data_IF_224193071408
#
_entry.id   IF_224193071408
#
_cell.length_a   1.000
_cell.length_b   1.000
_cell.length_c   1.000
_cell.angle_alpha   90.00
_cell.angle_beta   90.00
_cell.angle_gamma   90.00
#
_symmetry.space_group_name_H-M   'P 1'
#
loop_
_entity.id
_entity.type
_entity.pdbx_description
1 polymer ?
#
# COMPACT_ATOMS: atom_id res chain seq x y z
N UNK A 1 -25.22 -16.99 -1.67
CA UNK A 1 -24.30 -17.38 -3.03
C UNK A 1 -23.26 -16.22 -2.49
N UNK A 2 -21.94 -16.62 -2.87
CA UNK A 2 -21.42 -15.66 -1.96
C UNK A 2 -20.21 -14.69 -2.91
N UNK A 3 -19.76 -13.72 -2.69
CA UNK A 3 -18.91 -12.66 -3.51
C UNK A 3 -17.05 -13.18 -3.21
N UNK A 4 -16.67 -12.93 -4.66
CA UNK A 4 -14.98 -13.30 -4.41
C UNK A 4 -14.95 -12.17 -5.29
N UNK A 5 -13.32 -12.02 -4.86
CA UNK A 5 -12.40 -11.29 -5.35
C UNK A 5 -10.91 -11.72 -6.19
N UNK A 6 -10.61 -11.31 -7.13
CA UNK A 6 -10.02 -11.78 -8.59
C UNK A 6 -8.41 -11.10 -8.32
N UNK A 7 -7.72 -11.26 -8.92
CA UNK A 7 -6.06 -10.97 -9.41
C UNK A 7 -6.44 -9.21 -9.28
N UNK A 8 -5.50 -8.75 -8.34
CA UNK A 8 -6.00 -7.40 -7.97
C UNK A 8 -5.68 -6.24 -9.55
N UNK A 9 -6.61 -5.69 -9.71
CA UNK A 9 -6.46 -4.60 -10.85
C UNK A 9 -5.09 -3.01 -11.25
N UNK A 10 -4.42 -3.54 -10.32
CA UNK A 10 -3.00 -2.50 -10.23
C UNK A 10 -2.08 -3.64 -10.90
N UNK A 11 -2.05 -5.23 -10.38
CA UNK A 11 -1.17 -6.14 -11.34
C UNK A 11 -2.00 -6.07 -13.10
N UNK A 12 -3.30 -6.22 -13.29
CA UNK A 12 -3.86 -6.23 -14.43
C UNK A 12 -2.96 -5.10 -14.97
N UNK A 13 -3.26 -4.28 -14.66
CA UNK A 13 -2.42 -2.97 -15.54
C UNK A 13 -1.06 -3.21 -15.41
N UNK A 14 -0.17 -3.66 -14.64
CA UNK A 14 1.25 -3.61 -14.69
C UNK A 14 1.65 -4.67 -16.22
N UNK A 15 0.59 -6.14 -15.44
CA UNK A 15 0.69 -7.03 -17.13
C UNK A 15 0.53 -6.45 -18.60
N UNK A 16 -0.43 -5.65 -18.35
CA UNK A 16 -0.96 -4.99 -19.97
C UNK A 16 0.29 -4.23 -20.17
N UNK A 17 1.17 -3.13 -19.38
CA UNK A 17 2.13 -2.63 -19.45
C UNK A 17 3.18 -3.41 -19.85
N UNK A 18 3.44 -4.34 -19.27
CA UNK A 18 4.51 -5.11 -19.63
C UNK A 18 4.42 -5.84 -20.86
N UNK A 19 3.30 -5.84 -21.36
CA UNK A 19 3.14 -6.70 -22.60
C UNK A 19 3.31 -5.80 -23.70
N UNK A 20 3.03 -4.49 -23.25
CA UNK A 20 2.88 -3.16 -24.32
C UNK A 20 4.62 -2.81 -24.21
N UNK A 21 5.19 -3.53 -23.52
CA UNK A 21 6.61 -3.32 -22.94
C UNK A 21 6.89 -1.84 -22.71
N UNK A 22 5.77 -1.33 -22.16
CA UNK A 22 5.48 0.05 -21.18
C UNK A 22 5.68 0.31 -19.78
N UNK A 23 6.20 -1.25 -19.10
CA UNK A 23 5.96 -1.48 -17.63
C UNK A 23 7.52 -0.48 -17.59
N UNK A 24 6.93 0.57 -15.81
CA UNK A 24 8.22 1.27 -14.83
C UNK A 24 7.84 0.47 -13.66
N UNK A 25 8.86 0.84 -13.01
CA UNK A 25 9.16 0.68 -11.33
C UNK A 25 7.88 1.17 -11.12
N UNK A 26 7.36 2.24 -11.28
CA UNK A 26 6.55 3.17 -11.04
C UNK A 26 4.85 2.06 -10.95
N UNK A 27 5.04 1.37 -11.77
CA UNK A 27 3.87 0.28 -12.04
C UNK A 27 3.88 -0.79 -11.44
N UNK A 28 4.83 -1.15 -11.29
CA UNK A 28 5.56 -2.40 -10.58
C UNK A 28 4.88 -2.28 -8.81
N UNK A 29 5.54 -0.85 -8.56
CA UNK A 29 4.95 -0.39 -6.91
C UNK A 29 3.47 -0.44 -6.68
N UNK A 30 3.00 0.45 -7.95
CA UNK A 30 1.72 -0.08 -7.88
C UNK A 30 0.68 -1.32 -7.92
N UNK A 31 1.69 -2.23 -8.68
CA UNK A 31 0.56 -3.68 -8.38
C UNK A 31 1.00 -4.05 -7.24
N UNK A 32 2.49 -4.30 -6.42
CA UNK A 32 2.53 -4.07 -5.17
C UNK A 32 1.30 -3.95 -3.96
N UNK A 33 1.52 -2.45 -4.36
CA UNK A 33 0.41 -1.98 -3.17
C UNK A 33 -0.96 -2.30 -3.14
N UNK A 34 -1.48 -2.66 -4.85
CA UNK A 34 -2.68 -3.62 -5.06
C UNK A 34 -2.89 -4.46 -4.07
N UNK A 35 -1.96 -5.44 -4.42
CA UNK A 35 -2.05 -6.56 -3.95
C UNK A 35 -1.87 -6.45 -2.43
N UNK A 36 -1.69 -5.79 -1.97
CA UNK A 36 -1.43 -5.57 -0.09
C UNK A 36 -2.60 -4.86 0.03
N UNK A 37 -3.47 -3.81 -0.69
CA UNK A 37 -4.60 -3.38 -0.79
C UNK A 37 -5.82 -5.01 -0.66
N UNK A 38 -5.84 -5.81 -1.25
CA UNK A 38 -6.50 -6.89 -1.30
C UNK A 38 -6.32 -8.09 0.14
N UNK A 39 -4.94 -7.82 0.38
CA UNK A 39 -4.87 -8.75 1.49
C UNK A 39 -4.75 -7.99 2.74
N UNK A 40 -4.85 -6.94 3.24
CA UNK A 40 -5.29 -5.81 4.49
C UNK A 40 -6.19 -5.71 4.40
N UNK A 41 -7.11 -5.80 3.41
CA UNK A 41 -8.66 -5.44 3.81
C UNK A 41 -9.50 -6.92 3.50
N UNK A 42 -8.56 -8.28 3.87
CA UNK A 42 -9.35 -9.80 3.48
C UNK A 42 -9.74 -10.23 2.71
N UNK A 43 -9.53 -9.53 1.26
CA UNK A 43 -10.24 -9.94 0.20
C UNK A 43 -9.69 -11.02 -0.36
N UNK A 44 -8.15 -11.40 0.44
CA UNK A 44 -7.38 -12.38 -0.08
C UNK A 44 -6.89 -12.95 0.66
N UNK A 45 -6.99 -14.52 0.31
CA UNK A 45 -6.30 -15.73 1.33
C UNK A 45 -4.77 -15.30 1.54
N UNK A 46 -3.71 -16.20 2.77
CA UNK A 46 -2.42 -15.94 2.97
C UNK A 46 -1.96 -16.62 1.65
N UNK A 47 -2.19 -17.67 1.24
CA UNK A 47 -1.76 -18.47 0.51
C UNK A 47 -1.86 -17.98 -0.95
N UNK A 48 -2.79 -17.10 -1.07
CA UNK A 48 -3.00 -16.09 -2.68
C UNK A 48 -1.85 -15.24 -2.30
N UNK A 49 -1.95 -14.55 -1.50
CA UNK A 49 -0.85 -13.25 -0.93
C UNK A 49 0.41 -13.76 -1.03
N UNK A 50 0.96 -14.71 -0.62
CA UNK A 50 2.15 -15.65 -0.89
C UNK A 50 2.31 -15.80 -1.87
N UNK A 51 1.38 -16.32 -2.73
CA UNK A 51 1.94 -16.90 -4.46
C UNK A 51 1.67 -15.57 -4.79
N UNK A 52 0.79 -14.43 -4.83
CA UNK A 52 1.19 -12.96 -5.66
C UNK A 52 2.45 -12.31 -4.95
N UNK A 53 3.06 -12.21 -3.82
CA UNK A 53 4.60 -12.21 -3.59
C UNK A 53 5.59 -12.58 -4.59
N UNK A 54 5.13 -13.69 -4.30
CA UNK A 54 6.55 -14.67 -5.60
C UNK A 54 6.51 -14.15 -6.69
N UNK A 55 5.53 -14.09 -7.81
CA UNK A 55 5.68 -13.71 -8.88
C UNK A 55 6.24 -12.19 -8.88
N UNK A 56 5.00 -11.16 -7.87
CA UNK A 56 5.81 -9.85 -8.02
C UNK A 56 7.65 -9.98 -7.54
N UNK A 57 7.96 -10.81 -6.73
CA UNK A 57 8.83 -10.87 -6.46
C UNK A 57 10.14 -11.07 -7.76
N UNK A 58 9.51 -12.41 -8.72
CA UNK A 58 10.43 -12.67 -9.43
C UNK A 58 10.58 -11.28 -10.97
N UNK A 59 9.35 -10.27 -10.73
CA UNK A 59 9.71 -9.47 -11.58
C UNK A 59 10.03 -8.41 -10.86
N UNK A 60 10.26 -7.79 -10.06
CA UNK A 60 11.25 -6.89 -9.05
C UNK A 60 12.69 -7.56 -9.50
N UNK A 61 12.87 -9.40 -9.60
CA UNK A 61 14.67 -9.32 -10.06
C UNK A 61 15.11 -9.33 -11.35
N UNK A 62 13.62 -9.69 -12.04
CA UNK A 62 14.08 -9.50 -13.82
C UNK A 62 13.81 -8.25 -14.36
N UNK A 63 13.12 -7.46 -13.78
CA UNK A 63 13.57 -5.93 -13.99
C UNK A 63 14.50 -5.08 -14.19
N UNK A 64 15.67 -6.04 -13.65
CA UNK A 64 16.92 -4.87 -12.98
C UNK A 64 16.60 -3.86 -12.07
N UNK A 65 16.13 -4.10 -10.87
CA UNK A 65 16.37 -3.22 -9.64
C UNK A 65 17.74 -3.09 -9.85
N UNK A 66 18.72 -3.09 -10.80
CA UNK A 66 20.38 -3.49 -10.43
C UNK A 66 20.53 -2.01 -11.46
N UNK A 67 21.55 -0.60 -10.39
CA UNK A 67 22.36 0.02 -10.85
C UNK A 67 21.67 0.85 -11.76
N UNK A 68 20.86 0.97 -11.79
CA UNK A 68 21.27 2.87 -12.17
C UNK A 68 21.11 4.00 -11.66
N UNK A 69 23.21 3.88 -11.22
CA UNK A 69 23.48 4.77 -10.32
C UNK A 69 23.30 6.54 -11.28
N UNK A 70 22.25 6.87 -10.39
CA UNK A 70 22.86 8.42 -10.81
C UNK A 70 23.93 9.13 -10.01
N UNK A 71 25.28 9.58 -10.72
CA UNK A 71 25.92 10.33 -10.68
C UNK A 71 25.02 11.66 -9.93
N UNK A 72 24.95 12.46 -8.82
CA UNK A 72 25.02 13.58 -8.92
C UNK A 72 25.88 14.50 -8.79
N UNK A 73 26.38 15.31 -9.24
CA UNK A 73 28.10 16.27 -9.40
C UNK A 73 27.58 17.53 -8.45
N UNK A 74 28.40 17.91 -7.37
CA UNK A 74 27.99 19.03 -6.82
C UNK A 74 28.80 19.85 -7.12
N UNK A 75 28.33 21.31 -6.77
CA UNK A 75 28.87 22.76 -7.47
C UNK A 75 30.25 22.74 -7.48
N UNK A 76 30.94 21.64 -6.78
CA UNK A 76 32.38 22.09 -7.08
C UNK A 76 33.12 20.78 -7.58
N UNK A 77 32.67 20.02 -8.41
CA UNK A 77 32.63 19.04 -9.48
C UNK A 77 32.92 17.48 -8.75
N UNK A 78 32.22 17.43 -7.21
CA UNK A 78 32.60 16.16 -6.79
C UNK A 78 31.36 15.25 -7.30
N UNK A 79 31.64 14.25 -7.64
CA UNK A 79 31.04 13.11 -8.31
C UNK A 79 29.98 12.47 -7.59
N UNK A 80 29.23 12.98 -6.24
CA UNK A 80 28.96 11.40 -5.13
C UNK A 80 27.87 10.70 -6.00
N UNK A 81 27.76 9.71 -5.46
CA UNK A 81 27.10 8.36 -5.68
C UNK A 81 25.67 8.40 -5.21
N UNK A 82 24.73 9.34 -5.78
CA UNK A 82 23.39 8.84 -4.97
C UNK A 82 22.45 7.78 -4.70
N UNK A 83 22.30 7.12 -3.73
CA UNK A 83 21.54 6.16 -3.34
C UNK A 83 20.38 6.38 -4.32
N UNK A 84 19.90 5.63 -5.12
CA UNK A 84 19.39 5.51 -6.01
C UNK A 84 17.59 5.81 -5.32
N UNK A 85 16.67 6.72 -5.36
CA UNK A 85 15.44 7.08 -5.23
C UNK A 85 14.60 5.79 -5.98
N UNK A 86 13.77 4.50 -5.48
CA UNK A 86 12.77 4.09 -6.17
C UNK A 86 13.72 2.62 -5.77
N UNK A 87 14.14 2.29 -5.10
CA UNK A 87 14.72 0.41 -5.04
C UNK A 87 13.47 -0.13 -4.42
N UNK A 88 12.73 -1.07 -4.83
CA UNK A 88 11.77 -1.74 -4.10
C UNK A 88 12.19 -3.10 -3.61
N UNK A 89 12.53 -3.07 -2.00
CA UNK A 89 13.17 -4.52 -1.08
C UNK A 89 12.05 -5.44 -0.40
N UNK A 90 12.21 -6.22 -0.52
CA UNK A 90 11.71 -7.26 0.60
C UNK A 90 12.29 -7.67 1.74
N UNK A 91 11.59 -7.85 2.93
CA UNK A 91 12.23 -8.22 4.27
C UNK A 91 11.02 -9.56 4.41
N UNK A 92 11.94 -10.22 5.25
CA UNK A 92 11.37 -11.40 5.62
C UNK A 92 11.40 -11.61 6.99
N UNK A 93 10.09 -10.43 8.05
CA UNK A 93 9.96 -10.82 8.82
C UNK A 93 9.05 -11.85 8.93
N UNK A 94 9.11 -12.52 10.15
CA UNK A 94 8.69 -14.36 10.49
C UNK A 94 7.03 -14.17 10.43
N UNK A 95 6.18 -13.12 9.71
CA UNK A 95 4.90 -12.96 10.13
C UNK A 95 4.20 -12.33 9.00
N UNK A 96 4.67 -11.41 7.77
CA UNK A 96 4.32 -11.09 6.80
C UNK A 96 5.42 -10.56 6.26
N UNK A 97 5.08 -11.20 4.46
CA UNK A 97 6.07 -11.22 3.22
C UNK A 97 5.29 -9.87 2.31
N UNK A 98 6.48 -8.95 2.75
CA UNK A 98 6.23 -7.50 2.46
C UNK A 98 6.98 -6.84 1.77
N UNK A 99 6.22 -5.63 0.72
CA UNK A 99 7.42 -4.77 -0.57
C UNK A 99 7.56 -3.60 0.46
N UNK A 100 9.09 -3.38 0.39
CA UNK A 100 9.26 -1.84 0.78
C UNK A 100 9.17 -1.13 -0.45
N UNK A 101 9.20 -0.03 -0.28
CA UNK A 101 10.00 1.01 -1.26
C UNK A 101 10.91 2.08 -0.73
N UNK A 102 11.99 1.87 -1.35
CA UNK A 102 13.21 3.07 -0.41
C UNK A 102 12.96 5.04 -1.71
N UNK A 103 12.64 5.19 -0.68
CA UNK A 103 12.82 6.93 -1.85
C UNK A 103 13.97 7.91 -1.43
N UNK A 104 14.97 8.67 -1.82
CA UNK A 104 16.29 9.08 -1.72
C UNK A 104 16.92 8.28 -0.63
N UNK A 105 17.41 9.29 0.07
CA UNK A 105 19.20 8.58 1.23
C UNK A 105 18.45 8.15 2.28
N UNK A 106 17.20 7.95 2.53
CA UNK A 106 17.03 7.22 4.18
C UNK A 106 15.15 7.24 4.05
N UNK A 107 14.13 7.10 3.46
CA UNK A 107 13.12 7.30 3.33
C UNK A 107 12.51 5.94 3.36
N UNK A 108 12.46 4.81 3.72
CA UNK A 108 11.48 3.48 3.56
C UNK A 108 10.23 3.49 3.96
N UNK A 109 9.45 3.29 2.61
CA UNK A 109 7.99 2.72 2.88
C UNK A 109 7.06 1.80 2.57
N UNK A 110 6.80 1.04 3.58
CA UNK A 110 6.08 -0.78 3.21
C UNK A 110 4.67 -0.29 2.55
N UNK A 111 4.84 -1.34 1.63
CA UNK A 111 3.10 -1.17 0.83
C UNK A 111 2.14 -1.37 1.75
N UNK A 112 2.28 -1.63 3.23
CA UNK A 112 0.85 -1.44 4.08
C UNK A 112 0.79 -0.12 4.64
N UNK A 113 2.06 0.62 4.84
CA UNK A 113 1.95 1.62 5.07
C UNK A 113 1.10 3.24 4.14
N UNK A 114 1.61 2.54 2.60
CA UNK A 114 0.93 3.83 1.64
C UNK A 114 -0.51 2.91 1.34
N UNK A 115 -0.66 1.36 1.82
CA UNK A 115 -2.37 1.17 1.73
C UNK A 115 -3.32 1.98 3.20
N UNK A 116 -2.74 1.98 4.39
CA UNK A 116 -3.31 2.52 4.72
C UNK A 116 -3.47 3.80 4.95
N UNK A 117 -2.27 4.47 5.02
CA UNK A 117 -2.43 5.97 4.51
C UNK A 117 -3.33 6.37 3.70
N UNK A 118 -2.88 5.98 2.70
CA UNK A 118 -4.27 5.91 1.63
C UNK A 118 -5.65 5.80 1.33
N UNK A 119 -5.70 5.06 2.26
CA UNK A 119 -7.32 4.71 2.61
C UNK A 119 -7.82 5.20 3.34
N UNK A 120 -7.00 6.07 4.73
CA UNK A 120 -7.37 6.87 5.59
C UNK A 120 -7.54 8.17 4.81
N UNK A 121 -6.85 8.81 3.72
CA UNK A 121 -7.21 9.84 3.22
C UNK A 121 -8.34 9.82 2.87
N UNK A 122 -8.61 8.23 1.87
CA UNK A 122 -9.67 8.37 1.03
C UNK A 122 -11.34 8.61 2.01
N UNK A 123 -10.97 7.84 3.42
CA UNK A 123 -11.81 8.26 4.21
C UNK A 123 -12.18 9.31 5.00
N UNK A 124 -10.81 10.64 5.09
CA UNK A 124 -11.41 11.32 5.54
C UNK A 124 -13.03 12.42 5.17
N UNK A 125 -13.46 12.03 4.08
CA UNK A 125 -14.45 12.58 3.93
C UNK A 125 -15.68 13.15 5.33
N UNK A 126 -15.48 11.81 5.96
CA UNK A 126 -16.63 12.08 7.02
C UNK A 126 -16.42 13.32 8.21
N UNK A 127 -15.61 14.44 7.50
CA UNK A 127 -15.61 15.18 8.99
C UNK A 127 -15.19 16.71 8.31
N UNK A 128 -16.88 16.86 8.23
CA UNK A 128 -17.58 18.48 8.03
C UNK A 128 -16.60 19.42 7.58
N UNK A 129 -16.97 19.74 5.91
CA UNK A 129 -17.02 20.56 5.47
C UNK A 129 -17.28 20.73 4.22
N UNK A 130 -18.08 20.21 3.50
CA UNK A 130 -18.49 20.00 2.40
C UNK A 130 -16.88 19.40 1.27
N UNK A 131 -16.63 19.00 1.79
CA UNK A 131 -15.70 18.34 0.93
C UNK A 131 -15.78 16.82 0.37
N UNK A 132 -15.92 16.69 -1.19
CA UNK A 132 -16.93 15.66 -1.92
C UNK A 132 -16.02 14.64 -2.25
N UNK A 133 -16.37 13.31 -2.03
CA UNK A 133 -15.41 11.88 -2.12
C UNK A 133 -14.44 12.32 -3.69
N UNK A 134 -14.85 13.03 -4.32
CA UNK A 134 -14.15 13.53 -5.39
C UNK A 134 -12.58 14.22 -5.16
N UNK A 135 -12.48 15.09 -4.36
CA UNK A 135 -11.59 15.59 -3.66
C UNK A 135 -10.51 14.74 -2.82
N UNK A 136 -11.32 14.18 -1.92
CA UNK A 136 -10.32 12.96 -1.56
C UNK A 136 -9.75 12.00 -1.81
N UNK A 137 -10.62 11.86 -3.09
CA UNK A 137 -10.25 10.65 -4.33
C UNK A 137 -8.97 11.18 -5.03
N UNK A 138 -8.65 12.54 -5.52
CA UNK A 138 -7.78 12.92 -6.29
C UNK A 138 -6.63 13.60 -4.85
N UNK A 139 -7.01 13.76 -3.75
CA UNK A 139 -5.50 13.69 -2.70
C UNK A 139 -4.87 12.85 -2.28
N UNK A 140 -6.08 11.43 -2.48
CA UNK A 140 -5.40 10.14 -2.03
C UNK A 140 -4.73 9.75 -3.35
N UNK A 141 -5.01 10.07 -4.80
CA UNK A 141 -4.62 9.76 -5.96
C UNK A 141 -2.80 10.54 -5.84
N UNK A 142 -3.08 11.55 -5.57
CA UNK A 142 -1.99 12.33 -5.49
C UNK A 142 -0.77 12.19 -4.45
N UNK A 143 -1.23 11.11 -3.16
CA UNK A 143 -0.39 10.58 -2.27
C UNK A 143 0.34 9.34 -2.42
N UNK A 144 -0.24 8.73 -3.76
CA UNK A 144 0.92 7.35 -4.68
C UNK A 144 1.80 7.79 -5.09
N UNK A 145 2.01 8.99 -5.21
CA UNK A 145 3.13 9.78 -5.83
C UNK A 145 3.89 9.62 -5.50
N UNK A 146 5.28 9.45 -5.33
CA UNK A 146 6.69 9.96 -4.18
C UNK A 146 7.02 11.08 -4.12
N UNK A 147 6.17 11.99 -5.04
CA UNK A 147 6.82 13.51 -5.33
C UNK A 147 5.94 13.90 -4.16
N UNK A 148 4.91 13.21 -3.11
CA UNK A 148 4.26 13.77 -2.69
C UNK A 148 3.96 13.06 -1.40
N UNK A 149 5.31 12.74 -0.87
CA UNK A 149 5.52 11.59 0.83
C UNK A 149 5.02 12.54 1.89
N UNK A 150 4.76 13.96 1.69
CA UNK A 150 4.01 14.77 2.85
C UNK A 150 2.61 14.77 2.86
N UNK A 151 2.10 14.51 1.68
CA UNK A 151 0.73 13.89 1.71
C UNK A 151 0.53 12.38 2.39
N UNK A 152 1.53 11.92 1.95
CA UNK A 152 1.06 10.06 2.27
C UNK A 152 1.54 9.96 4.35
N UNK A 153 2.18 11.11 4.07
CA UNK A 153 2.88 11.47 5.98
C UNK A 153 1.45 11.42 6.63
N UNK A 154 0.56 12.37 6.28
CA UNK A 154 -0.80 13.27 6.72
C UNK A 154 -1.63 11.93 6.53
N UNK A 155 -1.67 11.25 5.62
CA UNK A 155 -2.63 10.38 5.40
C UNK A 155 -2.30 8.88 6.69
N UNK A 156 -1.38 8.74 6.91
CA UNK A 156 -0.25 7.82 7.56
C UNK A 156 -0.43 8.07 9.00
N UNK A 157 -0.58 9.55 9.05
CA UNK A 157 -1.09 9.67 10.57
C UNK A 157 -2.58 9.77 11.08
N UNK A 158 -3.45 10.36 9.94
CA UNK A 158 -4.73 9.80 10.07
C UNK A 158 -5.19 8.35 10.47
N UNK A 159 -4.38 7.23 9.49
CA UNK A 159 -4.40 6.02 10.01
C UNK A 159 -4.11 5.74 11.47
N UNK A 160 -3.27 6.27 11.81
CA UNK A 160 -2.74 5.87 13.36
C UNK A 160 -3.81 6.55 14.00
N UNK A 161 -4.69 7.21 13.76
CA UNK A 161 -5.81 7.67 14.53
C UNK A 161 -7.02 6.74 14.32
N UNK A 162 -7.71 6.42 13.39
CA UNK A 162 -8.14 5.58 12.88
C UNK A 162 -8.36 4.06 13.56
N UNK A 163 -6.78 3.57 13.71
CA UNK A 163 -6.75 2.22 14.07
C UNK A 163 -6.83 2.31 15.45
N UNK A 164 -6.22 3.56 16.51
CA UNK A 164 -6.23 3.88 17.59
C UNK A 164 -7.89 4.39 18.08
N UNK A 165 -8.86 4.78 17.37
CA UNK A 165 -10.26 4.48 17.47
C UNK A 165 -10.74 3.29 17.62
N UNK A 166 -10.67 2.41 16.52
CA UNK A 166 -11.22 1.61 16.37
C UNK A 166 -10.65 -0.30 17.69
N UNK A 167 -9.39 0.55 18.29
CA UNK A 167 -9.04 -0.29 19.29
C UNK A 167 -10.08 0.26 21.00
N UNK A 168 -9.96 1.47 20.65
CA UNK A 168 -10.73 2.18 21.68
C UNK A 168 -12.02 1.53 21.88
N UNK A 169 -12.46 1.49 20.68
CA UNK A 169 -14.72 0.92 20.15
C UNK A 169 -14.39 -0.40 20.68
N UNK A 170 -13.59 -1.43 20.52
CA UNK A 170 -13.48 -2.76 19.95
C UNK A 170 -13.01 -2.97 21.99
N UNK A 171 -12.54 -2.74 22.61
CA UNK A 171 -11.94 -2.50 23.80
C UNK A 171 -13.36 -2.03 24.51
N UNK A 172 -14.11 -0.99 24.63
CA UNK A 172 -15.21 -0.56 25.46
C UNK A 172 -16.45 -1.89 24.54
N UNK A 173 -16.51 -2.23 23.62
CA UNK A 173 -17.12 -3.41 23.14
C UNK A 173 -16.93 -4.81 24.25
N UNK A 174 -15.67 -5.30 24.42
CA UNK A 174 -15.65 -6.49 24.99
C UNK A 174 -15.90 -5.97 26.66
N UNK A 175 -15.59 -4.75 27.41
CA UNK A 175 -15.58 -4.84 28.69
C UNK A 175 -17.08 -4.41 28.88
N UNK A 176 -17.75 -3.37 28.37
CA UNK A 176 -19.56 -3.90 28.41
C UNK A 176 -19.92 -4.78 28.18
N UNK A 177 -20.70 -5.74 28.53
CA UNK A 177 -21.67 -6.46 28.39
C UNK A 177 -22.51 -6.71 27.07
N UNK A 178 -21.86 -6.14 26.03
CA UNK A 178 -22.38 -6.20 24.41
C UNK A 178 -22.70 -7.52 23.90
N UNK A 179 -23.58 -8.30 24.11
CA UNK A 179 -24.19 -9.10 23.41
C UNK A 179 -23.58 -9.10 21.92
N UNK A 180 -22.58 -9.62 21.94
CA UNK A 180 -22.45 -9.82 20.67
C UNK A 180 -24.00 -11.61 20.42
N UNK A 181 -24.87 -11.24 19.61
CA UNK A 181 -25.51 -11.92 19.74
C UNK A 181 -25.66 -13.24 18.89
N UNK A 182 -24.60 -14.35 18.86
CA UNK A 182 -25.20 -15.52 18.10
C UNK A 182 -26.56 -15.96 17.64
N UNK A 183 -26.22 -15.53 15.99
CA UNK A 183 -27.73 -15.85 15.35
C UNK A 183 -27.53 -16.83 15.27
N UNK A 184 -28.34 -17.82 16.16
CA UNK A 184 -28.63 -19.83 15.65
C UNK A 184 -29.69 -19.52 14.77
N UNK A 185 -29.89 -19.43 13.28
CA UNK A 185 -30.42 -19.38 12.92
C UNK A 185 -31.56 -21.03 12.89
N UNK A 186 -32.75 -20.90 13.85
CA UNK A 186 -33.51 -21.45 13.62
C UNK A 186 -34.38 -21.95 12.53
N UNK A 187 -34.07 -23.06 11.70
CA UNK A 187 -34.89 -23.78 10.54
C UNK A 187 -35.80 -24.30 11.15
N UNK A 188 -37.46 -24.06 10.91
CA UNK A 188 -38.41 -24.84 11.28
C UNK A 188 -38.76 -24.74 9.42
#
# INVERSE_FOLDING_TARGET
MGTFHGKPSGWLMFDLSHSLRKNTNELLWLACVSLTDQFVHERLTDERYQAGVMELEQHINSSGNLEAVSMVTLKDGTKIRAPESSRIAYEDEPRLMSFLRLHGYSSRVSAADVVYGVTALLESFVVSDGSCASKQFGEAYDALSLNNLDKLKVGMQQAIKVQRAILRQGSTAITKSGSIRSGKSSDG
#
